data_IF_746265200310
#
_entry.id   IF_746265200310
#
_cell.length_a   1.000
_cell.length_b   1.000
_cell.length_c   1.000
_cell.angle_alpha   90.00
_cell.angle_beta   90.00
_cell.angle_gamma   90.00
#
_symmetry.space_group_name_H-M   'P 1'
#
loop_
_entity.id
_entity.type
_entity.pdbx_description
1 polymer ?
#
# COMPACT_ATOMS: atom_id res chain seq x y z
N UNK A 1 -16.49 6.29 -14.71
CA UNK A 1 -15.39 6.78 -13.94
C UNK A 1 -15.26 5.73 -12.56
N UNK A 2 -15.63 4.14 -12.63
CA UNK A 2 -15.84 3.30 -11.27
C UNK A 2 -15.38 2.06 -11.90
N UNK A 3 -14.93 1.01 -11.14
CA UNK A 3 -14.49 -0.41 -11.32
C UNK A 3 -15.53 -0.98 -11.70
N UNK A 4 -17.01 -0.54 -11.85
CA UNK A 4 -18.15 -1.28 -12.13
C UNK A 4 -18.06 -1.16 -14.36
N UNK A 5 -17.54 0.26 -14.46
CA UNK A 5 -17.39 0.54 -16.03
C UNK A 5 -16.70 0.01 -16.78
N UNK A 6 -15.30 -0.38 -15.93
CA UNK A 6 -13.48 -1.12 -16.61
C UNK A 6 -14.59 -2.42 -16.53
N UNK A 7 -15.16 -2.79 -15.31
CA UNK A 7 -15.28 -4.83 -15.51
C UNK A 7 -16.73 -4.54 -16.68
N UNK A 8 -17.07 -4.04 -16.74
CA UNK A 8 -18.32 -3.69 -17.73
C UNK A 8 -17.78 -3.86 -19.03
N UNK A 9 -16.57 -3.15 -19.57
CA UNK A 9 -16.40 -2.75 -20.41
C UNK A 9 -15.69 -3.69 -21.18
N UNK A 10 -14.08 -4.31 -19.76
CA UNK A 10 -13.01 -5.17 -20.45
C UNK A 10 -12.82 -5.78 -19.33
N UNK A 11 -13.63 -6.72 -19.00
CA UNK A 11 -13.59 -7.45 -17.76
C UNK A 11 -11.99 -8.27 -17.79
N UNK A 12 -11.11 -8.63 -18.65
CA UNK A 12 -10.49 -9.60 -18.92
C UNK A 12 -9.14 -8.33 -18.47
N UNK A 13 -9.08 -7.26 -19.03
CA UNK A 13 -8.37 -6.18 -18.94
C UNK A 13 -8.32 -5.68 -16.74
N UNK A 14 -9.77 -5.51 -16.53
CA UNK A 14 -9.80 -5.57 -15.28
C UNK A 14 -9.12 -6.38 -14.26
N UNK A 15 -9.59 -7.89 -14.44
CA UNK A 15 -8.80 -8.36 -13.53
C UNK A 15 -7.41 -8.90 -13.96
N UNK A 16 -6.89 -8.76 -14.82
CA UNK A 16 -4.73 -8.65 -15.16
C UNK A 16 -4.71 -7.43 -14.44
N UNK A 17 -5.68 -6.84 -14.07
CA UNK A 17 -4.53 -5.31 -13.43
C UNK A 17 -5.19 -5.33 -11.82
N UNK A 18 -6.39 -5.84 -11.64
CA UNK A 18 -7.02 -6.32 -9.73
C UNK A 18 -6.31 -6.80 -9.01
N UNK A 19 -6.10 -7.74 -9.70
CA UNK A 19 -5.08 -9.06 -9.22
C UNK A 19 -3.58 -8.77 -8.45
N UNK A 20 -2.61 -8.20 -9.56
CA UNK A 20 -1.79 -7.31 -9.12
C UNK A 20 -2.09 -6.40 -7.97
N UNK A 21 -2.66 -5.63 -8.21
CA UNK A 21 -3.38 -4.44 -6.81
C UNK A 21 -3.46 -5.19 -5.59
N UNK A 22 -4.29 -6.17 -5.83
CA UNK A 22 -4.94 -6.79 -4.32
C UNK A 22 -3.76 -7.38 -3.53
N UNK A 23 -2.75 -8.18 -4.58
CA UNK A 23 -1.88 -8.73 -4.18
C UNK A 23 -0.75 -7.78 -3.20
N UNK A 24 -0.65 -6.71 -3.89
CA UNK A 24 0.49 -5.84 -4.07
C UNK A 24 0.28 -5.21 -2.85
N UNK A 25 -0.64 -4.82 -2.57
CA UNK A 25 -1.54 -4.08 -1.16
C UNK A 25 -1.35 -5.15 -0.05
N UNK A 26 -1.41 -6.28 -0.40
CA UNK A 26 -1.70 -7.46 0.77
C UNK A 26 0.26 -7.62 1.41
N UNK A 27 0.58 -7.65 0.52
CA UNK A 27 1.93 -7.88 0.44
C UNK A 27 2.85 -6.61 1.64
N UNK A 28 2.44 -5.15 0.92
CA UNK A 28 2.87 -4.30 1.58
C UNK A 28 2.59 -4.13 3.12
N UNK A 29 1.25 -4.07 3.32
CA UNK A 29 0.55 -4.42 4.42
C UNK A 29 0.90 -5.33 5.64
N UNK A 30 1.39 -7.04 5.09
CA UNK A 30 1.88 -7.74 5.63
C UNK A 30 2.95 -7.14 5.76
N UNK A 31 3.61 -6.63 4.95
CA UNK A 31 5.76 -6.17 5.51
C UNK A 31 5.12 -5.40 6.67
N UNK A 32 4.50 -4.53 6.79
CA UNK A 32 4.32 -3.58 8.05
C UNK A 32 3.76 -4.34 9.39
N UNK A 33 2.79 -5.36 9.14
CA UNK A 33 2.28 -6.18 10.39
C UNK A 33 3.91 -6.74 10.59
N UNK A 34 4.31 -7.38 10.22
CA UNK A 34 5.50 -8.37 10.08
C UNK A 34 6.54 -7.32 10.75
N UNK A 35 7.03 -6.66 10.21
CA UNK A 35 8.09 -5.99 10.90
C UNK A 35 7.87 -5.17 11.93
N UNK A 36 6.43 -4.57 12.50
CA UNK A 36 5.68 -4.14 13.64
C UNK A 36 6.50 -5.54 14.80
N UNK A 37 5.87 -6.56 14.10
CA UNK A 37 5.39 -7.65 14.79
C UNK A 37 7.03 -8.08 15.65
N UNK A 38 8.12 -8.14 14.62
CA UNK A 38 9.59 -8.26 15.12
C UNK A 38 10.07 -7.12 15.65
N UNK A 39 9.58 -5.63 15.82
CA UNK A 39 10.01 -4.64 16.83
C UNK A 39 9.44 -4.82 17.87
N UNK A 40 8.78 -5.69 18.25
CA UNK A 40 8.07 -6.11 19.64
C UNK A 40 6.20 -5.58 19.52
N UNK A 41 5.87 -5.15 18.35
CA UNK A 41 4.18 -4.91 18.37
C UNK A 41 2.96 -6.19 18.17
N UNK A 42 2.69 -7.05 18.43
CA UNK A 42 1.76 -8.27 18.25
C UNK A 42 0.81 -8.20 18.15
N UNK A 43 0.26 -6.56 17.70
CA UNK A 43 -1.09 -6.41 17.35
C UNK A 43 -1.79 -7.00 15.92
N UNK A 44 -1.03 -6.72 15.11
CA UNK A 44 -1.59 -7.69 13.64
C UNK A 44 -1.43 -9.16 13.74
N UNK A 45 -0.45 -9.68 14.44
CA UNK A 45 -0.36 -10.95 14.64
C UNK A 45 -1.67 -11.82 15.26
N UNK A 46 -2.21 -11.18 16.31
CA UNK A 46 -2.71 -11.22 17.27
C UNK A 46 -4.25 -11.35 16.98
N UNK A 47 -4.49 -10.36 15.89
CA UNK A 47 -5.87 -10.27 15.35
C UNK A 47 -6.23 -11.22 13.63
N UNK A 48 -4.65 -11.98 13.71
CA UNK A 48 -4.99 -12.45 12.93
C UNK A 48 -4.76 -12.26 11.08
N UNK A 49 -4.29 -11.04 11.46
CA UNK A 49 -3.94 -10.07 10.35
C UNK A 49 -2.57 -10.02 9.20
N UNK A 50 -1.56 -10.67 9.99
CA UNK A 50 -0.40 -11.36 9.31
C UNK A 50 -1.17 -13.13 8.15
N UNK A 51 -1.53 -12.51 6.94
CA UNK A 51 -2.14 -13.37 6.18
C UNK A 51 -2.01 -12.50 4.90
N UNK A 52 -2.02 -13.50 3.61
CA UNK A 52 -2.39 -14.03 2.69
C UNK A 52 -3.63 -13.81 1.77
N UNK A 53 -5.09 -13.80 2.87
CA UNK A 53 -6.80 -13.85 2.46
C UNK A 53 -6.86 -12.96 2.27
N UNK A 54 -7.04 -12.41 0.60
CA UNK A 54 -7.62 -10.75 0.57
C UNK A 54 -8.67 -10.37 1.35
N UNK A 55 -9.91 -11.34 1.94
CA UNK A 55 -11.28 -10.79 2.74
C UNK A 55 -10.71 -10.28 3.81
N UNK A 56 -9.41 -10.56 4.58
CA UNK A 56 -8.91 -10.19 5.94
C UNK A 56 -8.86 -8.66 5.09
N UNK A 57 -8.13 -8.40 4.23
CA UNK A 57 -7.93 -6.59 3.81
C UNK A 57 -9.19 -5.99 3.00
N UNK A 58 -9.98 -5.99 3.05
CA UNK A 58 -10.56 -5.57 2.17
C UNK A 58 -11.99 -4.86 3.44
N UNK A 59 -12.00 -3.95 2.92
CA UNK A 59 -12.90 -2.80 4.02
C UNK A 59 -14.53 -3.22 3.08
N UNK A 60 -15.35 -3.03 3.53
CA UNK A 60 -16.33 -3.30 3.01
C UNK A 60 -17.08 -1.76 2.35
N UNK A 61 -17.09 -0.95 3.09
CA UNK A 61 -17.14 0.56 2.32
C UNK A 61 -16.38 0.87 1.47
N UNK A 62 -15.12 1.02 2.17
CA UNK A 62 -13.66 1.00 0.95
C UNK A 62 -14.01 0.48 -0.88
N UNK A 63 -14.36 -0.99 -0.52
CA UNK A 63 -14.66 -1.73 -1.56
C UNK A 63 -16.06 -1.74 -2.32
N UNK A 64 -16.99 -0.93 -1.79
CA UNK A 64 -18.50 -0.22 -2.22
C UNK A 64 -17.70 0.78 -2.71
N UNK A 65 -17.17 1.40 -2.74
CA UNK A 65 -16.85 2.84 -3.23
C UNK A 65 -15.79 2.66 -3.86
N UNK A 66 -15.32 1.66 -4.16
CA UNK A 66 -14.26 1.18 -5.53
C UNK A 66 -14.67 0.72 -6.79
N UNK A 67 -16.18 0.62 -6.56
CA UNK A 67 -17.01 -0.28 -7.45
C UNK A 67 -17.61 0.96 -7.82
N UNK A 68 -18.73 1.33 -7.01
CA UNK A 68 -19.10 2.62 -7.76
C UNK A 68 -18.76 4.39 -7.80
N UNK A 69 -17.89 4.40 -7.27
CA UNK A 69 -17.13 6.38 -7.52
C UNK A 69 -15.80 6.02 -8.33
N UNK A 70 -15.46 4.69 -8.05
CA UNK A 70 -13.42 4.54 -8.56
C UNK A 70 -12.92 5.02 -7.80
N UNK A 71 -13.24 5.09 -6.37
CA UNK A 71 -12.45 5.29 -5.29
C UNK A 71 -12.67 4.65 -4.46
N UNK A 72 -11.45 3.73 -3.60
CA UNK A 72 -11.96 3.36 -2.52
C UNK A 72 -10.69 2.85 -2.04
N UNK A 73 -10.61 2.62 -0.72
CA UNK A 73 -9.54 2.18 0.47
C UNK A 73 -9.29 0.17 1.21
N UNK A 74 -8.25 -0.42 0.94
CA UNK A 74 -8.13 -1.24 2.01
C UNK A 74 -8.32 -0.98 3.04
N UNK A 75 -8.58 -1.92 3.69
CA UNK A 75 -8.27 -2.32 5.42
C UNK A 75 -7.07 -2.30 5.96
N UNK A 76 -6.31 -1.60 6.58
CA UNK A 76 -4.68 -1.31 7.05
C UNK A 76 -4.50 -2.31 8.00
N UNK A 77 -3.54 -2.73 8.22
CA UNK A 77 -3.06 -3.58 8.66
C UNK A 77 -2.63 -2.85 10.33
N UNK A 78 -3.10 -3.38 11.44
CA UNK A 78 -2.79 -2.46 12.57
C UNK A 78 -1.84 -3.12 13.32
N UNK A 79 -1.11 -1.17 13.38
CA UNK A 79 0.54 -1.24 13.98
C UNK A 79 0.11 -0.46 15.45
N UNK A 80 0.25 -0.68 16.45
CA UNK A 80 0.51 0.03 17.55
C UNK A 80 1.79 0.79 18.19
N UNK A 81 2.28 1.56 17.23
CA UNK A 81 3.65 2.37 17.64
C UNK A 81 4.14 2.72 19.11
N UNK A 82 3.44 2.75 19.64
CA UNK A 82 3.43 2.61 21.75
C UNK A 82 4.29 1.27 21.65
N UNK A 83 4.05 0.28 21.16
CA UNK A 83 4.36 -0.99 21.61
C UNK A 83 6.07 -1.38 21.26
N UNK A 84 6.36 -0.55 19.90
CA UNK A 84 7.48 -0.75 19.33
C UNK A 84 9.18 -0.16 19.85
N UNK A 85 10.24 -0.94 20.42
CA UNK A 85 10.97 -0.70 21.16
C UNK A 85 12.12 -1.28 19.85
N UNK A 86 13.39 -0.74 19.39
CA UNK A 86 13.03 1.04 20.30
C UNK A 86 12.47 1.57 19.48
N UNK A 87 11.50 2.36 19.91
CA UNK A 87 10.53 2.97 19.13
C UNK A 87 11.03 3.98 17.88
N UNK A 88 11.81 4.76 17.45
CA UNK A 88 12.03 5.41 16.78
C UNK A 88 12.60 4.55 15.53
N UNK A 89 13.49 3.26 15.58
CA UNK A 89 13.73 2.80 15.10
C UNK A 89 12.61 2.02 14.48
N UNK A 90 11.72 1.62 15.08
CA UNK A 90 10.59 1.11 15.04
C UNK A 90 9.50 1.91 13.79
N UNK A 91 9.15 3.29 13.78
CA UNK A 91 9.08 3.96 13.15
C UNK A 91 9.03 4.27 11.81
N UNK A 92 10.63 3.85 11.97
CA UNK A 92 10.88 3.94 10.28
C UNK A 92 11.02 2.64 10.00
N UNK A 93 11.84 1.39 10.42
CA UNK A 93 11.70 0.43 10.15
C UNK A 93 10.24 -0.57 9.73
N UNK A 94 9.58 0.26 9.87
CA UNK A 94 7.85 -0.36 9.98
C UNK A 94 7.38 0.25 9.27
N UNK A 95 7.40 1.59 8.82
CA UNK A 95 6.95 2.29 7.81
C UNK A 95 7.87 2.55 6.49
N UNK A 96 8.94 1.94 6.42
CA UNK A 96 9.63 1.59 5.10
C UNK A 96 9.36 0.11 4.92
N UNK A 97 8.83 -0.65 5.58
CA UNK A 97 8.79 -1.76 5.19
C UNK A 97 8.12 -2.61 4.16
N UNK A 98 6.73 -1.50 3.96
CA UNK A 98 5.68 -1.23 2.78
C UNK A 98 6.33 -1.10 1.39
N UNK A 99 6.89 0.18 1.70
CA UNK A 99 7.62 0.71 0.52
C UNK A 99 8.84 -0.18 -0.27
N UNK A 100 9.71 -0.68 0.77
CA UNK A 100 10.84 -1.54 0.33
C UNK A 100 9.79 -3.13 -0.19
N UNK A 101 9.12 -4.21 0.45
CA UNK A 101 8.27 -4.86 -0.10
C UNK A 101 7.83 -4.25 -1.73
N UNK A 102 6.86 -3.01 -2.03
CA UNK A 102 6.46 -2.67 -3.34
C UNK A 102 7.82 -2.76 -4.44
N UNK A 103 8.99 -1.76 -4.13
CA UNK A 103 10.49 -1.89 -4.76
C UNK A 103 10.31 -2.94 -4.58
N UNK A 104 10.82 -4.49 -4.02
CA UNK A 104 11.31 -5.69 -4.28
C UNK A 104 10.44 -6.34 -5.59
N UNK A 105 8.99 -6.41 -5.65
CA UNK A 105 8.08 -6.97 -6.22
C UNK A 105 8.46 -6.21 -7.61
N UNK A 106 8.15 -5.00 -7.67
CA UNK A 106 8.87 -4.14 -8.68
C UNK A 106 10.27 -4.91 -9.59
N UNK A 107 11.01 -4.91 -8.83
CA UNK A 107 12.34 -5.23 -9.06
C UNK A 107 12.62 -6.46 -9.82
N UNK A 108 11.69 -7.77 -8.91
CA UNK A 108 11.96 -8.88 -9.25
C UNK A 108 10.70 -9.30 -10.26
N UNK A 109 9.56 -8.19 -10.52
CA UNK A 109 8.62 -8.35 -11.47
C UNK A 109 9.32 -7.83 -13.16
N UNK A 110 10.32 -7.01 -12.72
CA UNK A 110 10.55 -6.84 -13.69
C UNK A 110 11.91 -8.30 -13.94
N UNK A 111 12.69 -8.62 -13.80
CA UNK A 111 13.43 -9.56 -13.79
C UNK A 111 12.58 -10.64 -14.50
N UNK A 112 11.76 -11.07 -13.85
CA UNK A 112 10.61 -12.24 -14.42
C UNK A 112 9.89 -11.94 -15.50
N UNK A 113 9.96 -10.80 -16.18
CA UNK A 113 8.99 -10.36 -16.90
C UNK A 113 9.72 -10.77 -18.42
N UNK A 114 11.41 -10.48 -18.54
CA UNK A 114 12.51 -10.71 -19.45
C UNK A 114 12.43 -12.12 -19.58
N UNK A 115 12.02 -13.67 -19.23
CA UNK A 115 11.91 -14.73 -19.20
C UNK A 115 10.98 -15.23 -20.32
N UNK A 116 11.65 -15.96 -20.91
CA UNK A 116 10.78 -16.32 -21.92
C UNK A 116 9.20 -16.74 -22.00
N UNK A 117 9.03 -17.72 -20.76
CA UNK A 117 7.23 -18.23 -20.78
C UNK A 117 6.95 -16.90 -20.11
N UNK A 118 7.37 -15.97 -19.96
CA UNK A 118 6.85 -14.28 -19.64
C UNK A 118 6.25 -13.51 -20.45
N UNK A 119 7.38 -13.36 -21.15
CA UNK A 119 7.40 -12.14 -22.28
C UNK A 119 6.40 -12.86 -23.46
N UNK A 120 6.67 -13.85 -24.05
CA UNK A 120 5.83 -14.56 -25.37
C UNK A 120 4.76 -14.71 -25.20
N UNK A 121 4.01 -14.42 -23.90
CA UNK A 121 2.79 -14.75 -23.67
C UNK A 121 2.34 -13.19 -23.01
N UNK A 122 0.88 -12.87 -24.11
CA UNK A 122 0.63 -11.50 -23.77
C UNK A 122 -0.08 -11.83 -22.44
N UNK A 123 -0.69 -12.59 -22.13
CA UNK A 123 -2.14 -12.72 -20.64
C UNK A 123 -0.79 -12.12 -20.06
N UNK A 124 0.50 -12.82 -19.51
CA UNK A 124 1.46 -12.74 -18.24
C UNK A 124 2.24 -11.91 -18.61
N UNK A 125 2.54 -11.44 -20.15
CA UNK A 125 3.13 -9.78 -20.18
C UNK A 125 2.26 -8.52 -19.72
N UNK A 126 1.14 -8.79 -19.59
CA UNK A 126 0.14 -8.10 -19.49
C UNK A 126 -0.13 -7.96 -17.41
N UNK A 127 0.05 -9.46 -16.91
CA UNK A 127 0.22 -9.23 -15.65
C UNK A 127 1.63 -8.70 -15.01
N UNK A 128 2.61 -8.69 -15.47
CA UNK A 128 3.52 -8.17 -15.23
C UNK A 128 3.00 -6.91 -15.66
N UNK A 129 3.60 -6.57 -16.59
CA UNK A 129 3.22 -5.07 -16.69
C UNK A 129 2.15 -4.09 -15.59
N UNK A 130 1.25 -4.04 -14.86
CA UNK A 130 0.47 -4.13 -14.12
C UNK A 130 1.34 -3.99 -12.81
N UNK A 131 2.06 -5.28 -12.52
CA UNK A 131 2.34 -5.73 -11.09
C UNK A 131 3.90 -4.40 -10.88
N UNK A 132 4.58 -4.47 -12.19
CA UNK A 132 5.49 -3.38 -11.88
C UNK A 132 5.24 -1.99 -11.76
N UNK A 133 4.02 -1.55 -12.42
CA UNK A 133 3.33 -0.03 -12.81
C UNK A 133 2.71 0.02 -11.09
N UNK A 134 1.93 -1.11 -10.95
CA UNK A 134 1.06 -0.85 -9.57
C UNK A 134 2.26 -0.74 -7.86
N UNK A 135 3.20 -1.39 -8.62
CA UNK A 135 3.83 -1.46 -7.46
C UNK A 135 5.11 -0.47 -7.56
N UNK A 136 5.67 0.01 -8.79
CA UNK A 136 6.16 1.90 -8.40
C UNK A 136 5.73 2.81 -8.13
N UNK A 137 4.35 3.24 -8.48
CA UNK A 137 2.88 3.44 -8.08
C UNK A 137 2.94 3.89 -6.61
N UNK A 138 3.05 2.57 -5.79
CA UNK A 138 2.13 2.23 -4.41
C UNK A 138 3.90 2.70 -3.60
N UNK A 139 5.19 2.15 -3.99
CA UNK A 139 6.22 2.94 -3.35
C UNK A 139 6.52 4.29 -3.31
N UNK A 140 6.37 4.79 -4.58
CA UNK A 140 6.55 6.79 -4.94
C UNK A 140 5.48 7.03 -4.30
N UNK A 141 4.03 7.09 -4.17
CA UNK A 141 3.09 7.69 -3.30
C UNK A 141 3.65 6.99 -2.34
N UNK A 142 3.50 6.01 -1.39
CA UNK A 142 3.83 6.16 0.25
C UNK A 142 5.04 6.77 0.38
N UNK A 143 6.69 6.84 -0.17
CA UNK A 143 6.86 7.78 -0.19
C UNK A 143 6.97 9.09 0.38
N UNK A 144 6.03 9.92 -0.09
CA UNK A 144 5.68 11.19 -0.20
C UNK A 144 5.94 11.40 1.23
N UNK A 145 6.19 12.54 1.87
CA UNK A 145 6.16 12.86 3.47
C UNK A 145 4.73 13.42 3.86
N UNK A 146 3.93 12.84 3.54
CA UNK A 146 2.52 13.88 4.04
C UNK A 146 1.65 12.43 4.98
N UNK A 147 1.31 12.38 5.65
CA UNK A 147 0.16 12.08 6.60
C UNK A 147 -0.95 11.97 5.53
N UNK A 148 -1.95 10.58 5.91
CA UNK A 148 -0.87 9.29 6.50
C UNK A 148 0.02 8.59 5.95
N UNK A 149 0.69 8.99 4.59
CA UNK A 149 1.26 8.14 4.13
C UNK A 149 2.69 7.27 4.74
N UNK A 150 2.96 6.48 4.60
CA UNK A 150 4.68 5.88 5.43
C UNK A 150 5.58 6.47 5.65
N UNK A 151 5.98 7.75 4.23
CA UNK A 151 7.45 8.59 4.21
C UNK A 151 6.90 9.78 5.47
N UNK A 152 5.83 9.89 5.63
CA UNK A 152 5.47 11.00 6.61
C UNK A 152 5.87 10.13 8.05
N UNK A 153 5.72 9.29 8.39
CA UNK A 153 5.74 8.27 9.35
C UNK A 153 7.85 8.06 9.53
N UNK A 154 8.10 7.60 8.55
CA UNK A 154 9.86 7.80 8.61
C UNK A 154 10.66 9.12 8.42
N UNK A 155 9.96 10.31 7.82
CA UNK A 155 10.34 11.53 8.65
C UNK A 155 9.99 11.71 10.03
N UNK A 156 9.44 11.45 10.65
CA UNK A 156 8.66 11.22 11.86
C UNK A 156 9.87 11.02 12.78
N UNK A 157 10.33 9.74 12.23
CA UNK A 157 11.52 8.58 12.84
C UNK A 157 12.96 9.55 13.32
N UNK A 158 12.92 10.07 12.37
CA UNK A 158 14.25 11.35 12.20
C UNK A 158 13.95 12.27 13.11
N UNK A 159 12.97 12.91 13.15
CA UNK A 159 12.74 13.97 13.88
C UNK A 159 12.83 14.31 15.42
N UNK A 160 12.95 14.85 16.09
CA UNK A 160 13.37 15.25 17.51
C UNK A 160 11.89 15.37 17.97
N UNK A 161 11.58 14.87 19.17
CA UNK A 161 10.04 14.39 19.93
C UNK A 161 9.02 15.68 20.15
N UNK A 162 9.46 16.71 20.31
CA UNK A 162 8.68 18.24 19.96
C UNK A 162 8.19 18.17 18.54
N UNK A 163 8.56 17.90 17.68
CA UNK A 163 8.37 17.70 16.21
C UNK A 163 7.41 16.95 16.03
N UNK A 164 7.68 15.34 16.30
CA UNK A 164 6.68 14.10 16.19
C UNK A 164 5.30 14.50 16.99
N UNK A 165 5.03 15.25 17.72
CA UNK A 165 3.89 15.97 18.22
C UNK A 165 3.09 16.72 17.55
N UNK A 166 3.95 17.26 16.74
CA UNK A 166 3.22 18.71 15.79
C UNK A 166 2.76 17.94 14.46
N UNK A 167 3.84 17.47 14.06
CA UNK A 167 3.32 16.40 12.56
C UNK A 167 2.19 15.53 12.99
N UNK A 168 1.83 14.73 14.43
CA UNK A 168 1.17 13.99 14.66
C UNK A 168 -0.50 14.58 14.50
N UNK A 169 -0.45 16.08 14.92
CA UNK A 169 -1.78 16.78 14.95
C UNK A 169 -2.05 16.45 12.99
N UNK A 170 -1.31 16.32 12.34
CA UNK A 170 -1.67 16.60 10.93
C UNK A 170 -2.41 15.53 10.64
N UNK A 171 -2.15 14.32 11.24
CA UNK A 171 -2.83 13.14 10.75
C UNK A 171 -4.53 13.15 10.30
N UNK A 172 -5.23 13.78 11.39
CA UNK A 172 -6.64 13.57 10.86
C UNK A 172 -7.05 14.03 9.66
N UNK A 173 -5.95 15.61 9.03
CA UNK A 173 -6.39 16.45 7.65
C UNK A 173 -5.67 15.54 6.74
N UNK A 174 -4.64 14.46 6.75
CA UNK A 174 -4.36 13.60 6.01
C UNK A 174 -4.69 13.09 4.40
N UNK A 175 -5.63 12.61 4.72
CA UNK A 175 -7.02 12.09 4.04
C UNK A 175 -7.64 13.43 3.42
N UNK A 176 -7.50 14.63 3.55
CA UNK A 176 -8.24 15.31 2.58
C UNK A 176 -7.13 15.97 1.89
N UNK A 177 -6.05 16.48 2.60
CA UNK A 177 -4.39 16.89 1.81
C UNK A 177 -4.06 15.70 0.82
N UNK A 178 -4.56 14.43 0.96
CA UNK A 178 -4.02 13.85 -0.56
C UNK A 178 -5.40 13.90 -1.45
N UNK A 179 -6.34 13.71 -0.63
CA UNK A 179 -7.72 13.86 -2.09
C UNK A 179 -7.85 15.09 -2.99
N UNK A 180 -7.08 16.51 -1.66
CA UNK A 180 -7.00 17.61 -2.71
C UNK A 180 -5.85 17.55 -3.77
N UNK A 181 -4.62 16.92 -3.43
CA UNK A 181 -3.77 16.93 -3.74
C UNK A 181 -4.08 15.68 -5.40
N UNK A 182 -5.12 14.61 -5.43
CA UNK A 182 -5.26 13.86 -6.41
C UNK A 182 -6.18 14.77 -7.48
N UNK A 183 -7.29 15.58 -6.82
CA UNK A 183 -7.97 16.47 -7.64
C UNK A 183 -7.28 17.56 -8.51
N UNK A 184 -6.06 17.87 -7.39
CA UNK A 184 -5.35 19.09 -8.21
C UNK A 184 -4.39 18.95 -9.24
N UNK A 185 -3.78 17.99 -9.32
CA UNK A 185 -3.33 16.71 -10.59
C UNK A 185 -4.08 16.12 -11.58
N UNK A 186 -5.21 16.31 -11.23
CA UNK A 186 -6.45 15.95 -12.12
C UNK A 186 -6.10 14.26 -12.07
N UNK A 187 -5.00 13.46 -11.43
CA UNK A 187 -5.39 12.45 -11.55
C UNK A 187 -6.68 11.34 -11.05
N UNK A 188 -7.54 11.95 -10.42
CA UNK A 188 -9.23 12.00 -10.23
C UNK A 188 -9.93 12.58 -11.33
#
# INVERSE_FOLDING_TARGET
MGLITDLLRDPKAFILMAIPLLYSIIFHELAHGWVAYRMGDPTAKLMGRLSLNPLKHLDPIGTLMLFFVGFGWAKPVPVNFQNLRPRRAGLILVSSAGILTNILLAVAAIFISHLEPVYSNKVLATVFFWLIRINIVLAVFNLIPIPPLDGSKILMGFLPARYQYYFARLEPYGFFIILALLLLLRIL
#
